data_IF_122168797751
#
_entry.id   IF_122168797751
#
_cell.length_a   1.000
_cell.length_b   1.000
_cell.length_c   1.000
_cell.angle_alpha   90.00
_cell.angle_beta   90.00
_cell.angle_gamma   90.00
#
_symmetry.space_group_name_H-M   'P 1'
#
loop_
_entity.id
_entity.type
_entity.pdbx_description
1 polymer ?
#
# COMPACT_ATOMS: atom_id res chain seq x y z
N UNK A 1 2.52 -12.21 -5.71
CA UNK A 1 1.57 -10.79 -4.46
C UNK A 1 0.69 -10.43 -5.07
N UNK A 2 -0.20 -10.05 -4.95
CA UNK A 2 -1.36 -9.53 -5.24
C UNK A 2 -1.24 -7.99 -5.14
N UNK A 3 -0.92 -7.60 -5.81
CA UNK A 3 -0.12 -5.54 -5.68
C UNK A 3 -1.53 -5.30 -5.35
N UNK A 4 -1.32 -4.54 -4.42
CA UNK A 4 -2.69 -3.68 -3.61
C UNK A 4 -2.68 -2.55 -5.04
N UNK A 5 -3.99 -2.41 -5.77
CA UNK A 5 -4.57 -1.27 -6.69
C UNK A 5 -3.95 0.17 -5.55
N UNK A 6 -3.43 0.40 -5.92
CA UNK A 6 -3.27 1.99 -4.89
C UNK A 6 -3.65 3.35 -5.78
N UNK A 7 -4.79 3.88 -6.11
CA UNK A 7 -4.94 4.97 -6.92
C UNK A 7 -4.76 6.35 -6.20
N UNK A 8 -4.38 7.34 -6.75
CA UNK A 8 -4.88 8.79 -6.05
C UNK A 8 -5.87 9.23 -5.53
N UNK A 9 -6.54 9.26 -4.61
CA UNK A 9 -7.40 10.03 -3.68
C UNK A 9 -7.72 11.36 -4.01
N UNK A 10 -8.30 11.87 -3.18
CA UNK A 10 -8.24 13.33 -2.75
C UNK A 10 -7.37 13.76 -1.74
N UNK A 11 -6.97 15.15 -1.09
CA UNK A 11 -5.84 15.16 -0.89
C UNK A 11 -5.96 14.77 0.18
N UNK A 12 -4.46 13.93 0.58
CA UNK A 12 -4.38 13.05 2.09
C UNK A 12 -4.61 12.19 2.16
N UNK A 13 -5.48 11.58 1.21
CA UNK A 13 -6.09 10.31 1.20
C UNK A 13 -5.59 9.53 -0.30
N UNK A 14 -5.58 8.18 -0.10
CA UNK A 14 -5.56 7.27 -1.35
C UNK A 14 -6.71 6.10 -1.22
N UNK A 15 -6.96 5.96 -2.70
CA UNK A 15 -8.01 4.94 -3.13
C UNK A 15 -7.14 3.21 -3.36
N UNK A 16 -7.62 2.74 -2.25
CA UNK A 16 -7.17 0.95 -1.93
C UNK A 16 -8.50 0.60 -2.53
N UNK A 17 -8.25 -0.52 -3.16
CA UNK A 17 -8.79 -1.85 -3.63
C UNK A 17 -8.82 -2.82 -2.45
N UNK A 18 -9.36 -3.31 -1.53
CA UNK A 18 -9.34 -4.32 -0.68
C UNK A 18 -10.34 -5.41 -1.39
N UNK A 19 -9.84 -6.90 -1.55
CA UNK A 19 -10.09 -7.90 -2.05
C UNK A 19 -10.10 -9.14 -1.26
N UNK A 20 -11.21 -10.08 -0.72
CA UNK A 20 -11.46 -10.74 0.21
C UNK A 20 -10.66 -12.09 -0.24
N UNK A 21 -10.00 -12.51 0.36
CA UNK A 21 -9.38 -13.97 -0.15
C UNK A 21 -10.16 -15.09 0.29
N UNK A 22 -11.36 -14.98 0.34
CA UNK A 22 -12.16 -16.23 0.91
C UNK A 22 -13.21 -16.36 -0.01
N UNK A 23 -14.19 -14.66 -0.52
CA UNK A 23 -15.08 -14.84 -1.71
C UNK A 23 -14.91 -13.89 -2.44
N UNK A 24 -15.52 -13.48 -3.60
CA UNK A 24 -15.35 -12.81 -4.20
C UNK A 24 -15.46 -11.04 -4.56
N UNK A 25 -15.32 -10.81 -3.21
CA UNK A 25 -15.89 -9.03 -3.06
C UNK A 25 -14.29 -8.90 -2.54
N UNK A 26 -14.64 -7.44 -3.13
CA UNK A 26 -14.01 -6.46 -3.54
C UNK A 26 -14.34 -5.08 -3.24
N UNK A 27 -13.87 -4.77 -2.80
CA UNK A 27 -14.49 -2.51 -1.78
C UNK A 27 -12.87 -2.19 -1.87
N UNK A 28 -13.08 -1.08 -2.56
CA UNK A 28 -12.34 0.38 -3.22
C UNK A 28 -13.16 1.26 -1.83
N UNK A 29 -11.75 1.72 -0.90
CA UNK A 29 -12.19 2.52 0.16
C UNK A 29 -10.94 3.69 -0.24
N UNK A 30 -11.32 4.67 0.29
CA UNK A 30 -10.13 6.21 0.60
C UNK A 30 -9.65 5.94 1.91
N UNK A 31 -8.45 5.43 1.89
CA UNK A 31 -7.63 5.90 3.53
C UNK A 31 -6.88 6.92 3.63
N UNK A 32 -6.49 7.36 4.28
CA UNK A 32 -5.54 8.63 4.72
C UNK A 32 -3.83 7.89 4.26
N UNK A 33 -3.41 8.66 3.49
CA UNK A 33 -2.26 8.17 2.63
C UNK A 33 -1.19 8.40 3.72
N UNK A 34 -0.52 7.23 3.65
CA UNK A 34 0.77 6.80 4.24
C UNK A 34 2.04 8.66 4.02
N UNK A 35 2.00 9.15 5.92
CA UNK A 35 2.51 10.23 5.46
C UNK A 35 4.26 9.94 4.86
N UNK A 36 4.53 8.63 5.48
CA UNK A 36 6.22 8.37 5.04
C UNK A 36 5.87 7.61 3.64
N UNK A 37 5.91 8.53 2.65
CA UNK A 37 6.56 8.18 1.32
C UNK A 37 7.76 7.27 1.31
N UNK A 38 7.34 5.84 1.99
CA UNK A 38 8.64 4.98 1.62
C UNK A 38 8.96 4.37 0.12
N UNK A 39 10.19 4.76 -0.43
CA UNK A 39 11.03 4.06 -1.30
C UNK A 39 11.10 2.78 -1.04
N UNK A 40 10.09 2.16 -1.16
CA UNK A 40 10.40 0.56 -0.62
C UNK A 40 11.20 -0.24 -1.58
N UNK A 41 11.53 0.25 -2.78
CA UNK A 41 12.50 -0.41 -3.47
C UNK A 41 13.96 -0.20 -2.94
N UNK A 42 14.26 0.49 -1.89
CA UNK A 42 15.73 0.04 -1.42
C UNK A 42 15.34 -1.24 0.15
N UNK A 43 14.07 -1.49 0.59
CA UNK A 43 13.91 -2.46 1.36
C UNK A 43 13.62 -3.83 0.48
N UNK A 44 12.91 -3.32 -0.57
CA UNK A 44 13.35 -4.56 -1.57
C UNK A 44 14.55 -5.01 -1.79
N UNK A 45 15.52 -3.94 -2.03
CA UNK A 45 16.80 -4.33 -2.52
C UNK A 45 17.40 -5.14 -1.37
N UNK A 46 16.89 -5.19 -0.05
CA UNK A 46 17.67 -6.03 1.28
C UNK A 46 18.88 -4.97 1.52
N UNK A 47 18.49 -3.72 1.36
CA UNK A 47 19.39 -2.49 1.60
C UNK A 47 19.62 -2.37 3.63
N UNK A 48 18.42 -2.76 4.06
CA UNK A 48 18.08 -2.83 5.08
C UNK A 48 18.98 -3.55 6.47
N UNK A 49 20.07 -2.68 7.07
CA UNK A 49 20.61 -3.35 8.13
C UNK A 49 20.49 -3.50 9.52
N UNK A 50 20.54 -4.55 10.41
CA UNK A 50 20.06 -4.50 11.55
C UNK A 50 20.83 -2.79 12.46
N UNK A 51 20.09 -1.93 13.24
CA UNK A 51 20.85 -1.53 14.18
C UNK A 51 22.18 -1.47 14.98
N UNK A 52 23.17 -1.38 15.46
CA UNK A 52 24.02 -1.47 15.92
C UNK A 52 24.21 -1.35 17.53
#
# INVERSE_FOLDING_TARGET
MKLEDVSPGPKGFESRLFECSKCDHAETRAVPSDPIKSNAVRWLAGELKAPE
#
